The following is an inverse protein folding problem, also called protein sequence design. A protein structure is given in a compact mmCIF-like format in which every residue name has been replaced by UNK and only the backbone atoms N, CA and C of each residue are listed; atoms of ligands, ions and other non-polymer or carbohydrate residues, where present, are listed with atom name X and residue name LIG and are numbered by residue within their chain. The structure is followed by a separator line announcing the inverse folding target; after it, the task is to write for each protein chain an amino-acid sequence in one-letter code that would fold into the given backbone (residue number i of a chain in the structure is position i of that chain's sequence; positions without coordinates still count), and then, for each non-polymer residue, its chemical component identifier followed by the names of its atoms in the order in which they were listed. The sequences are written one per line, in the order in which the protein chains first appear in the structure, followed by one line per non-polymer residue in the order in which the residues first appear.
data_IF_273151751617
#
_entry.id   IF_273151751617
#
_cell.length_a   1.000
_cell.length_b   1.000
_cell.length_c   1.000
_cell.angle_alpha   90.00
_cell.angle_beta   90.00
_cell.angle_gamma   90.00
#
_symmetry.space_group_name_H-M   'P 1'
#
loop_
_entity.id
_entity.type
_entity.pdbx_description
1 polymer ?
#
# COMPACT_ATOMS: atom_id res chain seq x y z
N UNK A 1 68.08 -102.18 58.82
CA UNK A 1 67.40 -102.80 58.02
C UNK A 1 67.50 -101.45 57.04
N UNK A 2 67.64 -101.86 55.66
CA UNK A 2 66.77 -100.59 54.55
C UNK A 2 65.61 -100.17 54.97
N UNK A 3 65.08 -98.82 54.51
CA UNK A 3 64.42 -97.75 54.45
C UNK A 3 64.13 -96.98 53.56
N UNK A 4 63.49 -96.19 53.18
CA UNK A 4 62.88 -94.83 52.23
C UNK A 4 62.91 -93.76 52.47
N UNK A 5 63.35 -92.79 52.39
CA UNK A 5 63.03 -91.31 53.01
C UNK A 5 61.79 -91.32 52.04
N UNK A 6 61.05 -89.88 53.20
CA UNK A 6 59.56 -89.81 53.24
C UNK A 6 58.77 -89.68 52.16
N UNK A 7 59.98 -88.08 51.26
CA UNK A 7 59.07 -87.82 50.43
C UNK A 7 59.47 -87.74 49.34
N UNK A 8 60.71 -88.02 48.54
CA UNK A 8 61.45 -88.84 47.58
C UNK A 8 61.55 -90.38 47.22
N UNK A 9 61.01 -90.66 48.35
CA UNK A 9 61.38 -92.43 48.59
C UNK A 9 62.41 -93.02 48.20
N UNK A 10 63.76 -92.58 48.31
CA UNK A 10 65.23 -92.57 48.05
C UNK A 10 65.17 -93.97 49.20
N UNK A 11 65.74 -94.93 48.31
CA UNK A 11 66.55 -96.09 49.17
C UNK A 11 67.89 -96.03 50.01
N UNK A 12 67.17 -95.92 51.36
CA UNK A 12 68.59 -96.01 52.54
C UNK A 12 69.09 -97.37 52.47
N UNK A 13 70.52 -97.80 52.35
CA UNK A 13 70.97 -99.29 52.53
C UNK A 13 71.32 -99.44 53.93
N UNK A 14 71.33 -100.75 54.49
CA UNK A 14 71.61 -100.96 55.80
C UNK A 14 72.63 -100.68 55.72
N UNK A 15 73.66 -100.02 56.99
CA UNK A 15 75.27 -99.75 56.97
C UNK A 15 76.26 -100.89 57.48
N UNK A 16 74.90 -102.20 57.74
CA UNK A 16 75.68 -103.51 58.80
C UNK A 16 77.06 -104.22 57.93
N UNK A 17 77.07 -103.65 56.85
CA UNK A 17 77.67 -104.35 55.84
C UNK A 17 78.82 -103.53 54.69
N UNK A 18 79.01 -102.15 55.21
CA UNK A 18 79.97 -101.38 54.61
C UNK A 18 81.52 -101.84 55.71
N UNK A 19 82.29 -101.72 54.78
CA UNK A 19 83.63 -101.54 55.58
C UNK A 19 84.00 -100.51 55.86
N UNK A 20 84.39 -100.38 57.00
CA UNK A 20 84.45 -98.50 57.63
C UNK A 20 85.46 -97.95 57.44
N UNK A 21 86.46 -98.55 56.31
CA UNK A 21 87.20 -97.74 55.94
C UNK A 21 87.15 -97.41 54.25
N UNK A 22 86.38 -98.00 53.54
CA UNK A 22 86.70 -97.02 51.90
C UNK A 22 85.43 -96.36 51.47
N UNK A 23 83.91 -96.40 51.79
CA UNK A 23 82.79 -96.03 51.69
C UNK A 23 81.52 -96.06 53.05
N UNK A 24 81.91 -94.94 53.82
CA UNK A 24 80.78 -95.27 54.67
C UNK A 24 79.54 -95.21 53.89
N UNK A 25 78.44 -95.94 53.62
CA UNK A 25 76.79 -95.76 53.08
C UNK A 25 76.16 -94.96 54.09
N UNK A 26 76.43 -94.67 55.56
CA UNK A 26 74.98 -94.00 56.48
C UNK A 26 76.19 -92.69 55.81
N UNK A 27 76.79 -92.02 56.29
CA UNK A 27 77.61 -90.49 55.97
C UNK A 27 77.24 -90.05 54.52
N UNK A 28 77.73 -90.81 53.70
CA UNK A 28 77.77 -90.59 52.04
C UNK A 28 76.56 -90.80 51.20
N UNK A 29 75.95 -91.67 51.70
CA UNK A 29 74.87 -92.00 50.50
C UNK A 29 73.31 -91.56 51.78
N UNK A 30 73.22 -92.79 52.54
CA UNK A 30 71.81 -92.20 53.79
C UNK A 30 71.50 -90.97 54.59
N UNK A 31 72.60 -90.05 54.83
CA UNK A 31 72.61 -88.92 55.74
C UNK A 31 72.46 -87.61 53.73
N UNK A 32 73.17 -87.86 52.92
CA UNK A 32 72.81 -87.01 51.72
C UNK A 32 71.58 -87.23 51.55
N UNK A 33 70.45 -88.57 51.56
CA UNK A 33 69.50 -88.95 50.93
C UNK A 33 68.94 -87.90 51.65
N UNK A 34 68.61 -88.06 53.27
CA UNK A 34 67.70 -87.66 54.12
C UNK A 34 68.11 -85.80 53.79
N UNK A 35 69.27 -85.68 53.88
CA UNK A 35 69.16 -83.90 53.28
C UNK A 35 68.44 -83.39 51.96
N UNK A 36 68.43 -84.36 51.28
CA UNK A 36 68.24 -84.05 49.36
C UNK A 36 66.56 -84.56 49.58
N UNK A 37 66.06 -85.09 50.92
CA UNK A 37 64.98 -85.26 50.18
C UNK A 37 64.49 -84.84 51.43
N UNK A 38 64.66 -84.08 52.46
CA UNK A 38 64.08 -82.86 53.78
C UNK A 38 64.37 -81.24 52.61
N UNK A 39 65.20 -81.19 52.03
CA UNK A 39 64.97 -79.72 51.05
C UNK A 39 63.86 -79.89 50.03
N UNK A 40 63.80 -81.57 49.71
CA UNK A 40 62.61 -81.04 48.40
C UNK A 40 61.39 -81.15 49.13
N UNK A 41 61.66 -82.12 50.08
CA UNK A 41 59.98 -81.80 50.74
C UNK A 41 59.66 -80.08 51.06
N UNK A 42 60.59 -79.61 51.41
CA UNK A 42 60.74 -78.36 52.07
C UNK A 42 61.05 -77.59 50.75
N UNK A 43 60.80 -77.68 49.67
CA UNK A 43 60.58 -76.84 48.08
C UNK A 43 59.35 -77.51 47.76
N UNK A 44 58.59 -78.14 47.79
CA UNK A 44 57.54 -78.86 47.70
C UNK A 44 56.02 -78.41 48.26
N UNK A 45 56.55 -78.56 49.30
CA UNK A 45 55.72 -77.45 50.71
C UNK A 45 55.49 -76.15 50.37
N UNK A 46 56.93 -75.80 50.00
CA UNK A 46 56.94 -74.10 49.75
C UNK A 46 56.02 -73.70 48.56
N UNK A 47 55.80 -74.50 47.56
CA UNK A 47 55.27 -74.48 45.95
C UNK A 47 54.10 -74.23 46.03
N UNK A 48 53.65 -75.71 47.31
CA UNK A 48 51.96 -75.91 47.12
C UNK A 48 51.54 -75.23 48.06
N UNK A 49 52.40 -74.08 48.87
CA UNK A 49 52.27 -72.74 49.57
C UNK A 49 52.22 -71.01 48.58
N UNK A 50 53.05 -71.76 47.28
CA UNK A 50 52.82 -70.68 46.71
C UNK A 50 50.89 -70.02 45.63
N UNK A 51 50.56 -69.77 46.10
CA UNK A 51 49.22 -69.02 46.06
C UNK A 51 49.45 -67.81 45.55
N UNK A 52 49.55 -67.68 44.60
CA UNK A 52 49.20 -66.10 43.27
C UNK A 52 47.66 -66.23 42.86
N UNK A 53 47.00 -65.76 44.18
CA UNK A 53 45.81 -65.21 44.27
C UNK A 53 46.18 -63.77 43.31
N UNK A 54 45.50 -63.34 42.57
CA UNK A 54 45.68 -61.92 41.98
C UNK A 54 44.26 -61.84 41.82
N UNK A 55 43.59 -60.53 42.57
CA UNK A 55 41.91 -59.81 42.46
C UNK A 55 42.06 -59.57 41.30
N UNK A 56 40.82 -59.18 41.17
CA UNK A 56 39.76 -58.29 40.34
C UNK A 56 40.53 -57.20 40.47
N UNK A 57 40.53 -55.79 39.68
CA UNK A 57 41.30 -54.51 40.31
C UNK A 57 39.62 -53.83 40.33
N UNK A 58 39.59 -53.10 41.92
CA UNK A 58 38.81 -52.07 41.73
C UNK A 58 39.12 -50.60 42.03
N UNK A 59 38.54 -49.49 42.52
CA UNK A 59 38.94 -48.77 42.39
C UNK A 59 40.06 -48.22 43.70
N UNK A 60 39.75 -49.15 44.67
CA UNK A 60 40.99 -48.60 45.62
C UNK A 60 41.80 -50.03 46.16
N UNK A 61 42.15 -51.15 45.21
CA UNK A 61 42.96 -52.54 44.76
C UNK A 61 43.53 -52.86 43.42
N UNK A 62 44.72 -53.01 43.37
CA UNK A 62 45.01 -53.25 41.99
C UNK A 62 44.55 -54.56 42.19
N UNK A 63 44.41 -55.42 40.40
CA UNK A 63 44.08 -56.22 40.33
C UNK A 63 44.27 -56.40 39.01
N UNK A 64 43.38 -57.17 38.24
CA UNK A 64 43.16 -57.45 36.97
C UNK A 64 41.65 -57.06 36.44
N UNK A 65 41.82 -57.03 34.95
CA UNK A 65 41.00 -56.35 34.63
C UNK A 65 40.57 -56.88 33.09
N UNK A 66 39.42 -57.18 32.42
CA UNK A 66 39.09 -57.49 31.57
C UNK A 66 38.58 -56.26 30.37
N UNK A 67 39.52 -55.99 29.11
CA UNK A 67 39.47 -55.30 28.48
C UNK A 67 38.34 -55.55 27.45
N UNK A 68 37.13 -54.26 27.25
CA UNK A 68 35.71 -53.78 26.61
C UNK A 68 35.97 -52.44 25.48
N UNK A 69 35.70 -53.56 24.28
CA UNK A 69 35.34 -51.96 23.06
C UNK A 69 34.22 -51.74 22.62
N UNK A 70 33.31 -51.62 23.65
CA UNK A 70 31.82 -51.26 23.77
C UNK A 70 32.06 -49.84 23.80
N UNK A 71 31.76 -48.81 23.00
CA UNK A 71 31.79 -47.13 23.35
C UNK A 71 30.10 -46.77 24.10
N UNK A 72 29.38 -47.59 24.70
CA UNK A 72 27.91 -47.56 25.16
C UNK A 72 27.76 -48.25 26.45
N UNK A 73 29.07 -48.88 27.08
CA UNK A 73 29.24 -50.04 28.19
C UNK A 73 28.24 -48.85 28.78
N UNK A 74 28.02 -50.13 30.60
CA UNK A 74 27.34 -49.52 31.66
C UNK A 74 28.30 -49.98 32.71
N UNK A 75 29.51 -51.05 32.28
CA UNK A 75 30.29 -52.03 33.05
C UNK A 75 30.99 -50.82 33.53
N UNK A 76 31.40 -51.35 34.90
CA UNK A 76 32.54 -50.69 35.49
C UNK A 76 33.76 -51.25 36.11
N UNK A 77 33.45 -52.66 35.95
CA UNK A 77 34.72 -53.69 36.21
C UNK A 77 35.62 -54.13 34.58
N UNK A 78 35.56 -53.25 33.77
CA UNK A 78 36.24 -52.98 32.55
C UNK A 78 36.68 -52.17 32.11
N UNK A 79 38.05 -52.18 31.09
CA UNK A 79 38.98 -51.04 30.90
C UNK A 79 38.72 -51.07 29.57
N UNK A 80 38.58 -50.07 29.34
CA UNK A 80 38.15 -49.11 27.45
C UNK A 80 39.66 -49.81 27.19
N UNK A 81 39.35 -49.90 25.68
CA UNK A 81 40.35 -50.14 24.66
C UNK A 81 40.58 -48.65 24.11
N UNK A 82 41.95 -48.66 23.14
CA UNK A 82 42.19 -47.78 22.56
C UNK A 82 41.18 -47.71 21.22
N UNK A 83 40.68 -48.60 20.71
CA UNK A 83 39.55 -48.64 19.60
C UNK A 83 38.54 -48.26 20.14
N UNK A 84 37.97 -48.44 21.56
CA UNK A 84 36.71 -47.84 21.72
C UNK A 84 36.95 -46.50 21.94
N UNK A 85 37.90 -45.80 22.55
CA UNK A 85 38.53 -44.04 22.91
C UNK A 85 38.61 -43.90 21.63
N UNK A 86 38.93 -44.13 20.70
CA UNK A 86 38.88 -43.74 19.49
C UNK A 86 37.75 -43.83 18.49
N UNK A 87 36.83 -45.08 18.41
CA UNK A 87 35.26 -44.97 17.83
C UNK A 87 34.74 -43.51 18.58
N UNK A 88 34.93 -43.89 19.59
CA UNK A 88 33.81 -42.44 20.70
C UNK A 88 34.80 -41.01 20.41
N UNK A 89 35.88 -40.93 19.97
CA UNK A 89 36.49 -39.63 19.72
C UNK A 89 36.10 -39.32 18.47
N UNK A 90 36.32 -40.16 17.48
CA UNK A 90 35.88 -40.30 15.61
C UNK A 90 34.25 -39.54 15.64
N UNK A 91 33.36 -40.42 16.43
CA UNK A 91 32.24 -39.89 16.41
C UNK A 91 31.81 -38.71 17.09
N UNK A 92 32.90 -37.81 18.10
CA UNK A 92 32.36 -36.45 18.32
C UNK A 92 33.15 -35.80 17.44
N UNK A 93 33.73 -35.74 16.96
CA UNK A 93 34.37 -35.42 15.47
C UNK A 93 34.03 -35.40 14.70
N UNK A 94 32.78 -36.31 14.06
CA UNK A 94 32.01 -36.06 13.23
C UNK A 94 30.56 -35.33 13.62
N UNK A 95 30.30 -35.10 14.90
CA UNK A 95 29.38 -34.17 15.03
C UNK A 95 30.08 -32.96 15.16
N UNK A 96 31.17 -32.70 15.65
CA UNK A 96 31.79 -31.14 15.62
C UNK A 96 31.61 -30.67 13.84
N UNK A 97 31.79 -31.46 13.12
CA UNK A 97 31.82 -31.36 11.65
C UNK A 97 30.35 -30.94 11.37
N UNK A 98 29.61 -31.80 11.81
CA UNK A 98 28.18 -31.65 10.78
C UNK A 98 27.23 -30.46 11.69
N UNK A 99 28.08 -29.71 13.23
CA UNK A 99 27.84 -28.31 13.44
C UNK A 99 28.44 -27.52 12.27
N UNK A 100 29.67 -27.60 12.22
CA UNK A 100 30.55 -26.33 10.99
C UNK A 100 30.08 -26.32 9.62
N UNK A 101 29.71 -27.62 9.49
CA UNK A 101 28.77 -27.74 8.02
C UNK A 101 27.33 -27.25 8.53
N UNK A 102 27.03 -27.08 9.13
CA UNK A 102 24.79 -26.72 9.02
C UNK A 102 25.71 -25.21 9.27
N UNK A 103 26.22 -24.41 10.26
CA UNK A 103 26.66 -23.16 10.12
C UNK A 103 27.08 -22.60 9.17
N UNK A 104 27.66 -23.26 8.31
CA UNK A 104 27.84 -22.95 6.75
C UNK A 104 26.64 -22.89 6.31
N UNK A 105 26.23 -23.74 6.12
CA UNK A 105 25.14 -23.56 5.08
C UNK A 105 24.15 -22.77 5.88
N UNK A 106 23.80 -22.30 6.75
CA UNK A 106 22.57 -20.80 7.79
C UNK A 106 23.50 -19.88 7.12
N UNK A 107 24.88 -19.78 6.98
CA UNK A 107 25.36 -18.48 6.63
C UNK A 107 25.26 -18.19 4.71
N UNK A 108 25.24 -19.75 4.79
CA UNK A 108 25.25 -19.72 2.77
C UNK A 108 23.38 -19.21 2.76
N UNK A 109 22.81 -19.80 3.22
CA UNK A 109 21.29 -19.46 2.96
C UNK A 109 21.13 -17.82 3.26
N UNK A 110 21.75 -17.34 4.18
CA UNK A 110 21.18 -15.98 5.03
C UNK A 110 22.01 -15.07 3.82
N UNK A 111 23.45 -14.89 3.37
CA UNK A 111 24.14 -14.52 2.26
C UNK A 111 23.29 -14.91 0.78
N UNK A 112 22.51 -15.57 0.35
CA UNK A 112 21.45 -15.60 -0.91
C UNK A 112 20.47 -15.03 -0.79
N UNK A 113 20.00 -14.70 0.59
CA UNK A 113 19.05 -13.61 0.55
C UNK A 113 19.16 -12.06 0.71
N UNK A 114 20.65 -12.11 0.59
CA UNK A 114 21.45 -10.21 0.93
C UNK A 114 21.22 -10.03 2.04
N UNK A 115 21.49 -10.88 3.29
CA UNK A 115 21.68 -10.76 4.89
C UNK A 115 22.85 -11.25 4.82
N UNK A 116 24.00 -10.06 4.95
CA UNK A 116 25.73 -10.29 5.16
C UNK A 116 25.87 -11.03 6.61
N UNK A 117 26.32 -12.38 6.22
CA UNK A 117 26.86 -12.90 7.54
C UNK A 117 27.98 -13.68 7.61
N UNK A 118 28.95 -14.36 8.17
CA UNK A 118 29.88 -15.15 8.13
C UNK A 118 30.09 -16.15 9.34
N UNK A 119 30.75 -17.47 8.71
CA UNK A 119 30.90 -18.58 9.92
C UNK A 119 31.83 -17.48 10.91
N UNK A 120 32.37 -17.09 11.10
CA UNK A 120 33.42 -16.34 12.50
C UNK A 120 32.20 -15.92 13.21
N UNK A 121 30.60 -15.51 12.77
CA UNK A 121 29.81 -14.90 13.76
C UNK A 121 29.30 -16.16 14.81
N UNK A 122 29.00 -15.50 16.08
CA UNK A 122 28.31 -16.49 16.83
C UNK A 122 26.97 -17.27 16.22
N UNK A 123 26.69 -18.15 17.10
CA UNK A 123 25.16 -18.25 16.27
C UNK A 123 24.38 -17.60 16.96
N UNK A 124 24.57 -16.97 18.17
CA UNK A 124 23.57 -15.63 18.56
C UNK A 124 22.96 -14.63 17.86
N UNK A 125 24.66 -14.45 17.07
CA UNK A 125 24.78 -13.07 16.08
C UNK A 125 23.77 -13.63 15.03
N UNK A 126 23.87 -15.20 14.94
CA UNK A 126 23.57 -15.06 13.37
C UNK A 126 21.93 -15.74 13.37
N UNK A 127 21.34 -15.89 14.54
CA UNK A 127 20.11 -15.92 15.40
C UNK A 127 19.30 -14.69 15.21
N UNK A 128 19.73 -13.40 15.53
CA UNK A 128 19.30 -12.42 15.58
C UNK A 128 19.18 -11.78 13.85
N UNK A 129 20.47 -11.94 12.97
CA UNK A 129 20.36 -11.82 11.86
C UNK A 129 18.96 -12.29 11.34
N UNK A 130 18.59 -13.94 11.30
CA UNK A 130 17.75 -14.82 10.67
C UNK A 130 16.43 -14.14 11.23
N UNK A 131 16.29 -13.37 12.66
CA UNK A 131 14.99 -12.57 12.70
C UNK A 131 14.76 -11.51 12.60
N UNK A 132 15.68 -10.79 11.85
CA UNK A 132 15.92 -9.68 10.93
C UNK A 132 15.91 -9.78 9.39
N UNK A 133 15.48 -11.17 9.13
CA UNK A 133 15.05 -11.46 7.76
C UNK A 133 13.82 -10.90 7.86
N UNK A 134 13.62 -10.16 6.57
CA UNK A 134 12.23 -9.08 6.56
C UNK A 134 11.52 -10.02 6.78
N UNK A 135 10.54 -10.33 7.58
CA UNK A 135 8.87 -10.02 7.62
C UNK A 135 8.46 -9.08 6.80
N UNK A 136 7.88 -9.20 5.22
CA UNK A 136 7.43 -7.84 4.85
C UNK A 136 6.47 -7.46 5.54
N UNK A 137 7.44 -6.25 5.25
CA UNK A 137 6.58 -5.19 6.10
C UNK A 137 6.12 -4.01 5.18
N UNK A 138 5.11 -3.21 5.69
CA UNK A 138 4.36 -2.61 4.79
C UNK A 138 2.94 -2.51 5.41
N UNK A 139 1.77 -1.58 5.28
CA UNK A 139 0.51 -1.70 5.36
C UNK A 139 -0.71 -1.67 4.05
N UNK A 140 -0.25 -1.34 2.93
CA UNK A 140 -0.56 -1.48 1.72
C UNK A 140 -1.64 -3.09 2.02
N UNK A 141 -2.71 -2.56 1.42
CA UNK A 141 -3.96 -3.55 1.30
C UNK A 141 -4.00 -3.87 -0.61
N UNK A 142 -5.14 -4.80 -0.73
CA UNK A 142 -4.91 -4.85 -2.01
C UNK A 142 -5.84 -3.72 -3.01
N UNK A 143 -6.54 -3.32 -2.12
CA UNK A 143 -6.81 -1.95 -2.93
C UNK A 143 -6.43 -0.98 -3.17
N UNK A 144 -4.90 -0.85 -2.68
CA UNK A 144 -3.62 -0.03 -2.48
C UNK A 144 -3.16 -0.17 -3.70
N UNK A 145 -2.91 -1.34 -4.29
CA UNK A 145 -1.86 -1.45 -5.46
C UNK A 145 -2.66 -2.21 -6.87
N UNK A 146 -2.11 -1.75 -7.73
CA UNK A 146 -2.91 -1.77 -9.16
C UNK A 146 -3.34 -3.45 -9.58
N UNK A 147 -4.18 -3.46 -9.88
CA UNK A 147 -4.55 -4.86 -10.43
C UNK A 147 -3.32 -5.71 -11.28
N UNK A 148 -3.16 -6.87 -10.91
CA UNK A 148 -2.27 -7.62 -11.47
C UNK A 148 -1.01 -7.01 -10.88
N UNK A 149 -0.21 -6.41 -10.11
CA UNK A 149 0.55 -6.10 -9.83
C UNK A 149 0.80 -6.89 -8.22
N UNK A 150 1.79 -7.64 -8.04
CA UNK A 150 2.18 -8.38 -6.87
C UNK A 150 3.02 -7.25 -5.81
N UNK A 151 2.21 -7.63 -4.73
CA UNK A 151 3.48 -6.76 -2.99
C UNK A 151 3.31 -7.66 -2.13
N UNK A 152 3.87 -7.61 -1.34
CA UNK A 152 4.33 -7.79 0.01
C UNK A 152 3.96 -7.01 1.27
N UNK A 153 3.51 -7.61 2.52
CA UNK A 153 2.84 -6.38 4.02
C UNK A 153 2.89 -7.62 4.81
N UNK A 154 2.85 -6.61 6.28
CA UNK A 154 2.88 -7.53 7.73
C UNK A 154 2.00 -8.67 7.55
N UNK A 155 1.28 -8.40 6.35
CA UNK A 155 -0.02 -10.56 6.42
C UNK A 155 0.75 -11.50 5.58
N UNK A 156 1.26 -10.73 4.61
CA UNK A 156 1.98 -11.60 3.72
C UNK A 156 2.96 -11.24 2.20
N UNK A 157 3.29 -11.95 1.54
CA UNK A 157 4.03 -12.70 0.41
C UNK A 157 3.72 -12.23 -0.22
N UNK A 158 3.41 -11.78 -1.79
CA UNK A 158 2.72 -12.03 -3.38
C UNK A 158 1.46 -12.02 -3.59
N UNK A 159 1.07 -11.18 -2.86
CA UNK A 159 -0.33 -10.49 -2.03
C UNK A 159 -0.94 -9.70 -3.59
N UNK A 160 -2.12 -10.03 -4.37
CA UNK A 160 -2.23 -9.22 -5.61
C UNK A 160 -2.84 -8.13 -5.51
N UNK A 161 -2.86 -7.02 -6.38
CA UNK A 161 -3.20 -6.27 -5.95
C UNK A 161 -4.67 -5.76 -6.73
N UNK A 162 -5.65 -5.32 -6.44
CA UNK A 162 -7.16 -5.41 -7.13
C UNK A 162 -7.83 -4.01 -7.00
N UNK A 163 -6.88 -2.45 -7.51
CA UNK A 163 -6.71 -1.56 -7.76
C UNK A 163 -6.74 -1.53 -9.20
N UNK A 164 -8.02 -1.01 -9.84
CA UNK A 164 -8.29 -0.75 -11.34
C UNK A 164 -7.55 0.29 -12.02
N UNK A 165 -6.99 -0.29 -13.34
CA UNK A 165 -6.39 0.88 -14.10
C UNK A 165 -7.50 1.56 -15.05
N UNK A 166 -7.88 2.33 -14.86
CA UNK A 166 -8.71 3.71 -15.77
C UNK A 166 -8.06 4.29 -17.08
N UNK A 167 -6.78 3.81 -17.00
CA UNK A 167 -6.27 4.36 -18.30
C UNK A 167 -6.18 5.87 -18.55
N UNK A 168 -6.18 6.68 -19.27
CA UNK A 168 -5.34 7.71 -19.56
C UNK A 168 -6.71 8.63 -18.73
N UNK A 169 -6.20 9.70 -17.58
CA UNK A 169 -7.38 10.45 -17.23
C UNK A 169 -8.04 11.47 -18.26
N UNK A 170 -7.25 11.77 -19.68
CA UNK A 170 -8.05 12.83 -20.58
C UNK A 170 -8.58 14.28 -20.04
N UNK A 171 -10.00 14.84 -20.59
CA UNK A 171 -10.81 16.18 -20.70
C UNK A 171 -12.35 15.65 -20.20
N UNK A 172 -12.42 16.36 -18.94
CA UNK A 172 -13.55 16.02 -18.04
C UNK A 172 -14.42 17.94 -19.13
N UNK A 173 -15.53 17.87 -20.17
CA UNK A 173 -16.23 19.10 -20.41
C UNK A 173 -17.24 18.95 -19.48
N UNK A 174 -17.43 20.24 -18.23
CA UNK A 174 -18.43 20.67 -18.01
C UNK A 174 -19.79 20.47 -17.64
N UNK A 175 -20.98 19.66 -17.52
CA UNK A 175 -22.15 19.55 -17.95
C UNK A 175 -23.34 20.11 -16.81
N UNK A 176 -24.64 20.41 -17.01
CA UNK A 176 -25.57 20.81 -16.27
C UNK A 176 -25.74 19.46 -15.41
N UNK A 177 -24.88 18.14 -15.69
CA UNK A 177 -25.58 16.80 -14.40
C UNK A 177 -23.58 16.68 -13.59
N UNK A 178 -24.12 16.48 -12.82
CA UNK A 178 -22.88 15.52 -12.09
C UNK A 178 -21.93 14.46 -12.63
N UNK A 179 -20.61 14.51 -13.12
CA UNK A 179 -20.03 13.86 -13.75
C UNK A 179 -19.02 13.06 -12.36
N UNK A 180 -19.40 11.15 -12.32
CA UNK A 180 -18.51 10.78 -11.73
C UNK A 180 -17.55 9.98 -12.27
N UNK A 181 -16.52 10.20 -11.43
CA UNK A 181 -14.88 9.67 -12.01
C UNK A 181 -15.42 8.29 -11.11
N UNK A 182 -14.98 7.04 -11.45
CA UNK A 182 -14.41 5.75 -10.82
C UNK A 182 -13.22 5.92 -10.18
N UNK A 183 -13.41 5.22 -8.56
CA UNK A 183 -11.89 5.33 -8.29
C UNK A 183 -11.33 4.03 -8.86
N UNK A 184 -9.74 4.57 -9.01
CA UNK A 184 -8.62 3.62 -9.50
C UNK A 184 -7.62 4.76 -9.99
N UNK A 185 -6.51 4.08 -10.62
CA UNK A 185 -5.69 4.96 -10.83
C UNK A 185 -5.51 5.31 -12.70
N UNK A 186 -5.60 6.71 -13.06
CA UNK A 186 -5.22 7.24 -14.06
C UNK A 186 -3.80 7.29 -14.20
N UNK A 187 -4.07 6.59 -15.99
CA UNK A 187 -2.06 7.20 -16.43
C UNK A 187 -1.82 8.58 -16.67
N UNK A 188 -2.80 9.25 -16.46
CA UNK A 188 -1.94 10.58 -17.13
C UNK A 188 -3.23 11.55 -16.29
N UNK A 189 -3.29 12.98 -16.31
CA UNK A 189 -4.01 13.76 -15.33
C UNK A 189 -4.90 14.17 -16.09
N UNK A 190 -6.62 14.10 -15.29
CA UNK A 190 -7.35 14.54 -15.38
C UNK A 190 -7.93 15.76 -15.38
N UNK A 191 -7.79 16.26 -16.55
CA UNK A 191 -8.44 17.88 -16.84
C UNK A 191 -9.54 18.84 -16.90
N UNK A 192 -10.11 19.03 -16.36
CA UNK A 192 -11.38 19.81 -16.27
C UNK A 192 -11.33 21.38 -16.71
N UNK A 193 -12.05 21.50 -18.20
CA UNK A 193 -12.16 22.62 -19.00
C UNK A 193 -12.78 23.62 -17.66
N UNK A 194 -12.14 24.55 -18.01
CA UNK A 194 -12.42 26.00 -17.30
C UNK A 194 -13.25 26.80 -18.72
N UNK A 195 -14.34 27.74 -18.43
CA UNK A 195 -14.86 28.47 -19.34
C UNK A 195 -14.55 29.90 -19.03
N UNK A 196 -13.50 30.58 -20.38
CA UNK A 196 -13.31 31.48 -20.34
C UNK A 196 -14.40 32.74 -19.86
N UNK A 197 -15.84 32.52 -20.50
CA UNK A 197 -16.64 33.20 -20.24
C UNK A 197 -17.53 33.12 -18.87
N UNK A 198 -17.26 32.66 -18.04
CA UNK A 198 -17.83 32.09 -16.71
C UNK A 198 -17.21 33.64 -16.10
N UNK A 199 -17.29 34.66 -15.71
CA UNK A 199 -17.26 35.59 -15.49
C UNK A 199 -18.82 36.92 -15.15
N UNK A 200 -18.29 37.37 -13.82
CA UNK A 200 -19.58 38.01 -13.59
C UNK A 200 -20.61 38.69 -14.55
N UNK A 201 -19.93 39.52 -15.47
CA UNK A 201 -20.75 40.28 -16.62
C UNK A 201 -21.38 39.59 -17.11
N UNK A 202 -20.88 38.43 -18.05
CA UNK A 202 -21.86 37.30 -18.57
C UNK A 202 -23.06 36.83 -17.88
N UNK A 203 -23.43 36.66 -16.37
CA UNK A 203 -23.97 36.13 -15.51
C UNK A 203 -24.82 37.17 -15.36
N UNK A 204 -26.63 37.03 -15.52
CA UNK A 204 -27.43 37.62 -14.75
C UNK A 204 -27.59 37.95 -13.19
N UNK A 205 -27.32 39.40 -13.58
CA UNK A 205 -27.73 39.66 -11.73
C UNK A 205 -28.36 38.91 -10.87
N UNK A 206 -28.18 38.61 -9.88
CA UNK A 206 -28.84 37.73 -8.68
C UNK A 206 -28.79 36.75 -8.99
N UNK A 207 -28.07 35.64 -10.25
CA UNK A 207 -27.53 34.28 -10.29
C UNK A 207 -26.26 34.17 -9.70
N UNK A 208 -25.81 33.00 -9.23
CA UNK A 208 -24.51 32.25 -9.28
C UNK A 208 -24.34 31.06 -9.59
N UNK A 209 -23.35 31.32 -10.47
CA UNK A 209 -23.06 29.89 -11.06
C UNK A 209 -21.39 29.83 -10.25
N UNK A 210 -21.54 28.63 -10.23
CA UNK A 210 -19.99 27.80 -9.52
C UNK A 210 -19.00 28.59 -8.57
N UNK A 211 -19.97 29.71 -7.60
CA UNK A 211 -19.54 30.93 -6.96
C UNK A 211 -19.06 32.52 -7.81
N UNK A 212 -19.40 32.32 -9.06
CA UNK A 212 -19.53 33.87 -9.33
C UNK A 212 -20.89 34.62 -9.35
N UNK A 213 -21.13 35.72 -8.87
CA UNK A 213 -22.30 36.17 -8.86
C UNK A 213 -22.47 37.13 -9.85
N UNK A 214 -23.30 37.22 -10.47
CA UNK A 214 -24.10 37.56 -12.12
C UNK A 214 -23.89 39.56 -11.33
N UNK A 215 -23.58 40.17 -12.44
CA UNK A 215 -23.66 41.57 -12.81
C UNK A 215 -23.75 42.28 -14.08
N UNK A 216 -24.57 41.06 -15.39
CA UNK A 216 -25.18 41.80 -15.94
C UNK A 216 -26.53 42.10 -15.82
N UNK A 217 -26.73 42.93 -16.01
CA UNK A 217 -28.26 43.71 -16.04
C UNK A 217 -28.97 44.15 -17.62
N UNK A 218 -29.82 42.88 -17.54
CA UNK A 218 -30.72 42.89 -18.90
C UNK A 218 -30.92 44.04 -19.27
N UNK A 219 -31.01 44.66 -20.43
CA UNK A 219 -31.59 45.82 -20.95
C UNK A 219 -33.13 45.87 -21.37
N UNK A 220 -34.13 46.85 -21.42
CA UNK A 220 -35.30 46.61 -21.31
C UNK A 220 -35.57 46.02 -23.14
N UNK A 221 -36.99 45.70 -23.55
CA UNK A 221 -37.19 45.13 -24.98
C UNK A 221 -37.00 46.72 -25.42
N UNK A 222 -36.56 46.84 -26.66
CA UNK A 222 -37.10 47.59 -27.61
C UNK A 222 -37.45 47.50 -28.97
N UNK A 223 -38.02 48.54 -30.22
CA UNK A 223 -38.09 47.98 -31.22
C UNK A 223 -38.59 49.68 -32.15
N UNK A 224 -37.35 49.48 -33.36
CA UNK A 224 -37.94 50.32 -34.12
C UNK A 224 -38.18 49.73 -35.27
N UNK A 225 -39.02 51.29 -36.38
CA UNK A 225 -39.28 50.48 -38.03
C UNK A 225 -39.95 51.94 -38.08
N UNK A 226 -41.11 51.52 -39.55
CA UNK A 226 -41.85 52.36 -39.96
C UNK A 226 -43.07 51.64 -39.93
N UNK A 227 -44.26 52.72 -40.08
CA UNK A 227 -45.85 52.37 -39.93
C UNK A 227 -46.33 53.32 -40.69
N UNK A 228 -47.39 52.70 -41.58
CA UNK A 228 -48.75 53.61 -42.85
C UNK A 228 -49.27 54.32 -41.84
N UNK A 229 -50.01 55.70 -42.04
CA UNK A 229 -50.59 56.09 -41.52
C UNK A 229 -51.53 56.49 -42.52
N UNK A 230 -52.93 55.90 -42.37
CA UNK A 230 -54.12 56.53 -43.88
C UNK A 230 -55.23 57.33 -42.58
N UNK A 231 -55.46 58.47 -43.54
CA UNK A 231 -56.43 59.35 -42.43
C UNK A 231 -56.33 59.73 -41.33
N UNK A 232 -55.02 60.12 -40.63
CA UNK A 232 -54.61 60.00 -39.18
C UNK A 232 -54.61 59.28 -38.36
N UNK A 233 -54.58 57.66 -38.80
CA UNK A 233 -54.78 56.56 -37.94
C UNK A 233 -53.83 55.83 -38.46
N UNK A 234 -52.99 54.56 -37.55
CA UNK A 234 -52.27 53.71 -37.87
C UNK A 234 -51.62 52.98 -36.78
N UNK A 235 -51.34 51.51 -36.83
CA UNK A 235 -50.60 50.89 -36.01
C UNK A 235 -49.63 50.40 -35.99
N UNK A 236 -48.64 50.01 -35.35
CA UNK A 236 -47.80 48.83 -35.13
C UNK A 236 -48.49 47.89 -34.65
N UNK A 237 -48.18 46.54 -34.55
CA UNK A 237 -48.57 45.11 -34.21
C UNK A 237 -47.41 43.89 -33.94
N UNK A 238 -47.40 42.67 -33.68
CA UNK A 238 -46.38 42.04 -33.45
C UNK A 238 -44.99 41.85 -33.04
N UNK A 239 -44.73 43.34 -31.65
CA UNK A 239 -43.66 43.53 -31.15
C UNK A 239 -44.10 42.14 -29.80
N UNK A 240 -43.07 41.60 -29.57
CA UNK A 240 -42.73 40.71 -28.55
C UNK A 240 -43.24 41.29 -27.46
N UNK A 241 -43.43 42.90 -27.09
CA UNK A 241 -43.45 43.68 -25.47
C UNK A 241 -44.70 44.23 -26.16
N UNK A 242 -45.61 44.58 -24.62
CA UNK A 242 -46.23 45.85 -24.64
C UNK A 242 -45.42 47.27 -24.48
N UNK A 243 -45.16 48.16 -25.39
CA UNK A 243 -44.85 49.03 -25.67
C UNK A 243 -45.12 50.20 -24.16
N UNK A 244 -43.85 50.64 -23.20
CA UNK A 244 -44.68 51.63 -22.20
C UNK A 244 -43.96 53.11 -22.92
N UNK A 245 -43.22 53.07 -23.77
CA UNK A 245 -42.59 54.20 -24.33
C UNK A 245 -42.67 53.84 -25.99
N UNK A 246 -42.96 55.16 -26.52
CA UNK A 246 -43.44 55.25 -27.92
C UNK A 246 -42.99 56.80 -28.54
N UNK A 247 -42.10 56.60 -29.49
CA UNK A 247 -41.84 57.96 -30.33
C UNK A 247 -42.18 57.44 -31.40
N UNK A 248 -43.35 58.65 -32.12
CA UNK A 248 -43.50 58.23 -33.60
C UNK A 248 -43.04 59.55 -34.36
N UNK A 249 -42.63 59.57 -35.57
CA UNK A 249 -42.94 60.64 -36.22
C UNK A 249 -42.37 60.63 -38.01
N UNK A 250 -43.18 61.63 -38.52
CA UNK A 250 -43.21 61.56 -39.73
C UNK A 250 -42.22 61.49 -40.86
N UNK A 251 -41.66 60.04 -41.16
CA UNK A 251 -40.45 60.05 -42.28
C UNK A 251 -40.01 61.47 -43.04
N UNK A 252 -41.05 61.95 -43.98
CA UNK A 252 -40.48 63.05 -44.86
C UNK A 252 -42.40 63.82 -45.46
N UNK A 253 -42.00 65.07 -44.90
CA UNK A 253 -42.60 65.69 -46.35
C UNK A 253 -42.54 67.62 -46.66
N UNK A 254 -41.97 67.96 -47.30
CA UNK A 254 -41.92 69.33 -48.34
C UNK A 254 -43.16 69.72 -48.66
N UNK A 255 -44.68 70.44 -48.44
CA UNK A 255 -44.87 71.26 -49.52
C UNK A 255 -45.54 72.50 -48.68
N UNK A 256 -45.89 73.51 -49.05
CA UNK A 256 -46.00 74.98 -48.57
C UNK A 256 -47.80 74.87 -48.02
N UNK A 257 -47.00 74.89 -46.60
CA UNK A 257 -48.73 75.11 -45.85
C UNK A 257 -49.37 73.96 -45.17
N UNK A 258 -48.49 72.77 -44.98
CA UNK A 258 -49.15 71.06 -44.59
C UNK A 258 -48.23 70.63 -43.14
N UNK A 259 -48.60 70.02 -41.91
CA UNK A 259 -48.12 70.03 -40.62
C UNK A 259 -47.36 68.71 -40.52
N UNK A 260 -46.31 69.00 -40.34
CA UNK A 260 -45.36 67.65 -39.59
C UNK A 260 -45.72 67.21 -38.49
N UNK A 261 -45.96 65.60 -38.31
CA UNK A 261 -46.77 65.08 -37.08
C UNK A 261 -45.45 64.54 -36.21
N UNK A 262 -45.67 64.19 -35.04
CA UNK A 262 -45.08 63.53 -34.34
C UNK A 262 -45.63 63.31 -33.22
N UNK A 263 -45.61 62.00 -32.28
CA UNK A 263 -45.98 61.36 -31.32
C UNK A 263 -45.25 61.07 -30.06
N UNK A 264 -45.60 61.31 -29.04
CA UNK A 264 -45.09 60.36 -27.52
C UNK A 264 -45.80 60.37 -26.61
N UNK A 265 -45.78 59.08 -26.24
CA UNK A 265 -46.55 58.20 -24.91
C UNK A 265 -45.28 57.98 -24.35
N UNK A 266 -45.75 57.74 -23.23
CA UNK A 266 -44.56 57.48 -22.26
C UNK A 266 -45.51 57.12 -20.45
N UNK A 267 -45.82 56.16 -20.77
CA UNK A 267 -46.61 55.40 -19.20
C UNK A 267 -46.04 55.97 -18.05
N UNK A 268 -44.78 56.22 -17.87
CA UNK A 268 -44.43 57.08 -16.54
C UNK A 268 -43.82 57.96 -16.18
N UNK A 269 -44.43 58.99 -17.60
CA UNK A 269 -44.61 60.38 -16.92
C UNK A 269 -45.56 60.67 -17.00
N UNK A 270 -46.15 61.74 -16.38
CA UNK A 270 -47.51 62.35 -15.85
C UNK A 270 -47.47 63.75 -16.50
N UNK A 271 -48.69 63.89 -17.42
CA UNK A 271 -48.19 65.45 -18.01
C UNK A 271 -49.02 66.21 -17.74
N UNK A 272 -49.11 67.30 -17.34
CA UNK A 272 -50.24 68.00 -16.87
C UNK A 272 -51.29 68.65 -18.14
N UNK A 273 -52.31 68.29 -18.01
CA UNK A 273 -53.16 68.82 -19.33
C UNK A 273 -54.11 69.90 -18.26
N UNK A 274 -54.75 71.05 -19.22
CA UNK A 274 -55.78 71.92 -18.44
C UNK A 274 -57.41 70.70 -18.55
N UNK A 275 -57.27 70.44 -17.82
CA UNK A 275 -58.72 69.41 -17.12
C UNK A 275 -58.09 68.40 -16.44
N UNK A 276 -56.49 67.96 -16.57
CA UNK A 276 -56.06 66.94 -15.15
C UNK A 276 -54.65 66.77 -15.59
N UNK A 277 -54.55 65.60 -14.73
CA UNK A 277 -53.48 65.04 -15.02
C UNK A 277 -53.53 63.72 -15.53
N UNK A 278 -52.85 63.29 -16.77
CA UNK A 278 -52.84 62.16 -17.20
C UNK A 278 -51.45 61.52 -17.74
N UNK A 279 -51.03 60.45 -18.13
CA UNK A 279 -49.90 59.76 -19.19
C UNK A 279 -49.86 60.89 -20.16
N UNK A 280 -48.28 61.27 -20.14
CA UNK A 280 -48.04 61.39 -21.47
C UNK A 280 -48.46 60.76 -22.39
N UNK A 281 -49.80 61.29 -23.43
CA UNK A 281 -49.73 60.92 -24.47
C UNK A 281 -50.41 62.01 -25.04
N UNK A 282 -49.16 62.82 -26.21
CA UNK A 282 -49.65 63.53 -26.94
C UNK A 282 -49.46 63.01 -28.50
N UNK A 283 -50.11 63.60 -29.40
CA UNK A 283 -49.49 63.41 -30.56
C UNK A 283 -49.85 65.48 -31.29
N UNK A 284 -48.37 66.05 -31.77
CA UNK A 284 -48.01 67.31 -32.12
C UNK A 284 -47.73 67.53 -33.17
N UNK A 285 -48.11 68.50 -33.89
CA UNK A 285 -48.12 69.18 -35.20
C UNK A 285 -47.34 70.25 -35.42
N UNK A 286 -45.78 70.21 -36.07
CA UNK A 286 -45.54 70.98 -36.47
C UNK A 286 -45.69 71.93 -37.68
N UNK A 287 -46.55 73.28 -37.50
CA UNK A 287 -47.05 74.34 -38.59
C UNK A 287 -46.52 75.07 -38.28
N UNK A 288 -45.80 76.20 -39.25
CA UNK A 288 -45.18 77.45 -39.76
C UNK A 288 -45.78 78.43 -38.46
N UNK A 289 -45.14 78.55 -37.27
CA UNK A 289 -45.09 79.37 -36.55
C UNK A 289 -46.64 79.31 -35.06
N UNK A 290 -47.09 78.49 -35.17
CA UNK A 290 -48.38 77.86 -33.72
C UNK A 290 -48.62 76.60 -33.82
N UNK A 291 -47.84 76.47 -32.19
CA UNK A 291 -48.60 75.34 -31.45
C UNK A 291 -50.01 74.91 -31.13
N UNK A 292 -50.78 74.53 -32.21
CA UNK A 292 -52.37 73.75 -31.90
C UNK A 292 -51.72 72.37 -31.31
N UNK A 293 -52.27 72.67 -29.75
CA UNK A 293 -52.93 71.17 -28.97
C UNK A 293 -53.57 70.53 -29.70
N UNK A 294 -53.24 69.89 -30.93
CA UNK A 294 -54.21 68.61 -31.29
C UNK A 294 -54.16 67.23 -30.79
N UNK A 295 -55.75 67.42 -30.40
CA UNK A 295 -56.25 66.06 -29.69
C UNK A 295 -56.10 64.67 -30.34
N UNK A 296 -55.20 64.05 -29.87
CA UNK A 296 -54.56 62.56 -30.75
C UNK A 296 -53.95 61.81 -29.55
N UNK A 297 -53.81 60.59 -29.70
CA UNK A 297 -53.34 59.39 -29.15
C UNK A 297 -52.21 58.16 -29.37
N UNK A 298 -51.31 58.22 -28.76
CA UNK A 298 -50.98 56.76 -28.85
C UNK A 298 -51.23 55.92 -27.68
N UNK A 299 -51.73 54.64 -28.18
CA UNK A 299 -52.18 53.54 -27.36
C UNK A 299 -51.96 52.38 -27.13
N UNK A 300 -50.73 52.00 -26.24
CA UNK A 300 -50.28 50.78 -26.38
C UNK A 300 -51.06 49.93 -26.28
N UNK A 301 -50.92 48.61 -26.77
CA UNK A 301 -51.45 47.26 -26.29
C UNK A 301 -50.38 46.07 -26.31
N UNK A 302 -51.24 44.90 -26.26
CA UNK A 302 -49.84 43.76 -25.30
C UNK A 302 -48.77 43.62 -26.48
N UNK A 303 -49.14 43.90 -27.61
CA UNK A 303 -47.84 43.49 -29.09
C UNK A 303 -47.99 44.39 -29.87
N UNK A 304 -48.33 45.97 -29.46
CA UNK A 304 -48.42 46.96 -30.07
C UNK A 304 -48.10 48.42 -29.96
N UNK A 305 -49.08 49.43 -30.63
CA UNK A 305 -49.44 50.42 -30.68
C UNK A 305 -50.30 51.18 -31.95
N UNK A 306 -51.47 51.63 -31.29
CA UNK A 306 -52.20 52.54 -32.06
C UNK A 306 -52.07 54.04 -32.27
N UNK A 307 -51.82 54.80 -33.02
CA UNK A 307 -51.55 55.80 -33.36
C UNK A 307 -52.77 56.95 -34.05
N UNK A 308 -53.39 57.49 -33.58
CA UNK A 308 -54.82 58.17 -34.13
C UNK A 308 -54.72 59.79 -33.52
N UNK A 309 -54.96 60.54 -34.45
CA UNK A 309 -54.71 61.71 -34.79
C UNK A 309 -56.42 62.31 -34.93
N UNK A 310 -57.14 62.44 -33.77
CA UNK A 310 -58.46 62.81 -33.68
C UNK A 310 -59.19 63.87 -35.04
N UNK A 311 -58.09 65.19 -34.70
CA UNK A 311 -58.40 66.19 -35.79
C UNK A 311 -58.11 65.63 -37.49
N UNK A 312 -57.61 64.33 -38.07
CA UNK A 312 -57.49 64.50 -39.26
C UNK A 312 -58.72 64.66 -40.01
N UNK A 313 -58.28 66.06 -40.81
CA UNK A 313 -59.13 65.73 -42.03
C UNK A 313 -59.11 64.90 -42.87
N UNK A 314 -59.54 64.85 -44.19
CA UNK A 314 -59.60 63.19 -44.99
C UNK A 314 -57.95 63.31 -46.12
N UNK A 315 -57.41 63.70 -45.58
CA UNK A 315 -55.71 64.17 -46.22
C UNK A 315 -54.58 63.60 -45.71
N UNK A 316 -54.54 63.29 -44.43
CA UNK A 316 -53.37 62.79 -43.54
C UNK A 316 -52.95 61.11 -43.66
N UNK A 317 -51.91 61.36 -44.56
CA UNK A 317 -51.67 59.89 -45.16
C UNK A 317 -50.14 60.17 -45.59
N UNK A 318 -49.55 58.90 -44.84
CA UNK A 318 -48.50 59.01 -45.05
C UNK A 318 -47.47 57.62 -44.34
N UNK A 319 -45.87 57.88 -44.25
CA UNK A 319 -45.19 57.07 -43.39
C UNK A 319 -44.72 57.71 -42.37
N UNK A 320 -44.72 56.30 -40.97
CA UNK A 320 -44.19 57.16 -39.80
C UNK A 320 -43.28 56.19 -39.21
N UNK A 321 -42.36 56.89 -38.86
CA UNK A 321 -40.97 55.84 -37.54
C UNK A 321 -41.43 56.26 -36.71
N UNK A 322 -41.22 54.83 -36.29
CA UNK A 322 -41.70 54.78 -34.39
C UNK A 322 -40.24 54.44 -33.38
N UNK A 323 -40.05 54.32 -32.46
CA UNK A 323 -39.24 53.82 -31.69
C UNK A 323 -40.07 53.72 -30.76
N UNK A 324 -40.31 52.17 -29.98
CA UNK A 324 -41.32 51.88 -28.63
C UNK A 324 -40.34 51.01 -27.99
N UNK A 325 -39.86 51.19 -26.58
CA UNK A 325 -39.35 51.02 -25.47
C UNK A 325 -40.33 49.58 -24.49
N UNK A 326 -40.02 48.61 -23.72
CA UNK A 326 -41.17 48.26 -22.62
C UNK A 326 -40.75 48.66 -21.09
#
# INVERSE_FOLDING_TARGET
MASNTPNLGLLKKDPMTDGNETFNIETMLNENWDKIDTAVGQVREGLENVNVDIPDASLTEKGIVQLSSATNGTRENVAATEKAVKAAYDEALAGKQLGVEQKANVVAALNSIGVSASTSETWAQLVSKMAGVIRATGNANPADVLAGKTYSNASGNGLTGTMPNRGAGGTIIPSTINQILEMGFYTSPITILGDPNLVSGNIRTGVSLFGVVGSLIEGKRWAKGQFSVGSGRGSVGGLSFKPRTVIAAHDSYQYSGYQTLGGIYCEDIIAYIPGGSDVLNYIFSFTGGSYANNRGWLTPFSNGFYFDFARATTSLTGTMNYFAIE
#
